data_IF_365591333797
#
_entry.id   IF_365591333797
#
_cell.length_a   1.000
_cell.length_b   1.000
_cell.length_c   1.000
_cell.angle_alpha   90.00
_cell.angle_beta   90.00
_cell.angle_gamma   90.00
#
_symmetry.space_group_name_H-M   'P 1'
#
loop_
_entity.id
_entity.type
_entity.pdbx_description
1 polymer ?
#
# COMPACT_ATOMS: atom_id res chain seq x y z
N UNK A 1 14.99 -1.47 13.06
CA UNK A 1 13.64 -0.21 12.45
C UNK A 1 14.39 -0.22 10.93
N UNK A 2 13.44 -0.46 9.95
CA UNK A 2 13.71 -0.85 8.21
C UNK A 2 14.59 0.47 7.94
N UNK A 3 14.12 1.66 8.05
CA UNK A 3 15.36 2.79 7.37
C UNK A 3 17.03 2.37 7.21
N UNK A 4 17.46 1.11 8.07
CA UNK A 4 18.53 0.74 7.49
C UNK A 4 18.55 -0.75 6.32
N UNK A 5 17.33 -0.98 6.01
CA UNK A 5 17.04 -2.15 5.28
C UNK A 5 16.95 -1.83 3.64
N UNK A 6 17.94 -2.57 2.76
CA UNK A 6 17.48 -2.14 1.46
C UNK A 6 16.15 -2.62 1.02
N UNK A 7 15.89 -2.54 0.01
CA UNK A 7 14.45 -2.95 -1.27
C UNK A 7 13.87 -3.92 -0.83
N UNK A 8 14.80 -5.29 -0.37
CA UNK A 8 14.26 -6.27 -0.04
C UNK A 8 13.62 -6.44 1.22
N UNK A 9 13.89 -5.95 2.38
CA UNK A 9 13.84 -5.97 3.52
C UNK A 9 12.59 -5.56 3.65
N UNK A 10 12.29 -3.84 3.08
CA UNK A 10 10.94 -2.94 3.18
C UNK A 10 9.92 -3.65 2.39
N UNK A 11 10.26 -4.91 1.49
CA UNK A 11 9.28 -5.17 0.15
C UNK A 11 8.79 -6.31 1.27
N UNK A 12 9.81 -7.15 1.69
CA UNK A 12 8.94 -8.26 2.63
C UNK A 12 7.87 -7.82 3.65
N UNK A 13 8.02 -7.09 4.38
CA UNK A 13 7.25 -5.98 4.52
C UNK A 13 5.94 -6.23 4.94
N UNK A 14 6.11 -5.21 3.64
CA UNK A 14 4.88 -4.46 2.27
C UNK A 14 4.46 -6.09 2.26
N UNK A 15 4.78 -7.21 1.57
CA UNK A 15 4.47 -8.23 1.82
C UNK A 15 3.43 -9.09 2.29
N UNK A 16 4.17 -8.77 4.08
CA UNK A 16 3.79 -9.57 5.11
C UNK A 16 2.25 -8.85 5.51
N UNK A 17 2.62 -7.29 5.75
CA UNK A 17 1.04 -6.74 6.16
C UNK A 17 0.09 -6.75 5.27
N UNK A 18 0.50 -6.99 3.99
CA UNK A 18 -0.46 -6.87 3.40
C UNK A 18 -1.74 -8.77 3.29
N UNK A 19 -0.77 -10.01 3.79
CA UNK A 19 -1.43 -10.53 3.91
C UNK A 19 -2.25 -11.16 5.15
N UNK A 20 -1.32 -10.37 6.35
CA UNK A 20 -2.04 -9.78 7.58
C UNK A 20 -3.53 -9.44 7.61
N UNK A 21 -3.68 -7.88 6.89
CA UNK A 21 -4.77 -7.02 6.47
C UNK A 21 -5.77 -8.41 5.53
N UNK A 22 -5.52 -9.26 5.00
CA UNK A 22 -6.17 -10.17 4.14
C UNK A 22 -6.86 -11.00 5.02
N UNK A 23 -5.77 -11.72 6.12
CA UNK A 23 -6.53 -12.73 6.94
C UNK A 23 -7.36 -12.07 8.21
N UNK A 24 -7.36 -10.75 8.65
CA UNK A 24 -7.54 -10.15 9.80
C UNK A 24 -9.53 -9.55 8.99
N UNK A 25 -9.51 -9.44 7.86
CA UNK A 25 -10.74 -9.37 7.25
C UNK A 25 -11.86 -10.18 7.04
N UNK A 26 -11.01 -11.73 6.65
CA UNK A 26 -11.30 -13.05 6.62
C UNK A 26 -11.64 -13.50 8.22
N UNK A 27 -11.32 -12.52 8.81
CA UNK A 27 -11.77 -13.35 10.73
C UNK A 27 -12.86 -12.07 10.99
N UNK A 28 -13.32 -11.14 10.36
CA UNK A 28 -13.64 -10.11 10.65
C UNK A 28 -13.79 -9.11 11.90
N UNK A 29 -12.01 -9.38 12.12
CA UNK A 29 -10.99 -7.90 13.22
C UNK A 29 -11.20 -6.89 12.35
N UNK A 30 -12.03 -5.94 13.25
CA UNK A 30 -12.27 -4.86 12.36
C UNK A 30 -10.94 -3.64 13.28
N UNK A 31 -10.67 -4.37 14.17
CA UNK A 31 -9.18 -3.71 15.24
C UNK A 31 -8.11 -4.02 14.58
N UNK A 32 -8.00 -5.52 14.08
CA UNK A 32 -7.02 -5.79 13.27
C UNK A 32 -6.96 -5.34 11.98
N UNK A 33 -7.41 -5.22 11.52
CA UNK A 33 -8.09 -4.66 9.51
C UNK A 33 -6.99 -3.23 9.97
N UNK A 34 -7.36 -2.32 10.88
CA UNK A 34 -7.21 -0.89 11.02
C UNK A 34 -5.56 -0.96 10.92
N UNK A 35 -5.13 -1.93 12.05
CA UNK A 35 -3.47 -1.94 12.60
C UNK A 35 -3.08 -2.40 11.32
N UNK A 36 -2.99 -3.53 10.44
CA UNK A 36 -1.97 -3.92 9.64
C UNK A 36 -2.48 -2.63 8.25
N UNK A 37 -4.03 -2.33 8.34
CA UNK A 37 -3.74 -1.82 6.80
C UNK A 37 -2.99 -0.23 7.50
N UNK A 38 -2.42 0.67 9.05
CA UNK A 38 -1.91 1.53 9.06
C UNK A 38 -0.34 0.66 8.82
N UNK A 39 0.44 -0.48 9.08
CA UNK A 39 1.17 -0.81 9.17
C UNK A 39 1.80 -1.07 7.66
N UNK A 40 0.83 -1.57 7.20
CA UNK A 40 1.11 -1.85 5.26
C UNK A 40 1.05 -0.30 4.46
N UNK A 41 0.16 0.61 4.85
CA UNK A 41 0.37 1.96 4.42
C UNK A 41 2.07 2.27 4.79
N UNK A 42 2.61 2.23 6.25
CA UNK A 42 3.72 3.12 6.57
C UNK A 42 5.25 2.02 5.85
N UNK A 43 4.90 0.76 5.74
CA UNK A 43 5.47 0.26 4.68
C UNK A 43 5.89 0.36 3.19
N UNK A 44 4.75 0.58 3.20
CA UNK A 44 4.42 0.62 1.31
C UNK A 44 5.10 2.45 1.13
N UNK A 45 4.84 3.20 1.85
CA UNK A 45 5.70 5.07 1.54
C UNK A 45 6.79 4.71 1.99
N UNK A 46 7.56 4.06 3.01
CA UNK A 46 8.67 4.28 3.13
C UNK A 46 9.55 3.47 2.31
N UNK A 47 8.40 2.45 1.04
CA UNK A 47 9.21 1.58 -0.15
C UNK A 47 9.25 2.55 -1.28
N UNK A 48 8.64 3.55 -1.53
CA UNK A 48 8.30 4.61 -2.55
C UNK A 48 8.98 5.43 -2.14
N UNK A 49 9.55 6.08 -0.73
CA UNK A 49 10.47 6.74 -0.92
C UNK A 49 11.61 6.41 -1.22
N UNK A 50 12.35 5.35 -0.63
CA UNK A 50 13.22 4.45 -0.70
C UNK A 50 13.57 4.01 -2.49
N UNK A 51 12.52 3.89 -3.35
CA UNK A 51 12.65 4.02 -4.60
C UNK A 51 12.49 4.97 -5.29
N UNK A 52 12.79 5.91 -4.63
CA UNK A 52 12.77 7.71 -5.64
C UNK A 52 11.28 8.32 -5.90
N UNK A 53 10.01 7.15 -6.00
CA UNK A 53 8.80 7.41 -6.46
C UNK A 53 8.08 8.36 -5.70
N UNK A 54 7.81 9.79 -6.23
CA UNK A 54 6.54 10.53 -5.43
C UNK A 54 5.49 10.03 -5.03
N UNK A 55 4.32 10.20 -4.09
CA UNK A 55 3.07 10.04 -3.87
C UNK A 55 2.26 10.98 -4.78
N UNK A 56 2.73 11.75 -5.32
CA UNK A 56 1.94 12.23 -6.62
C UNK A 56 1.79 11.50 -7.98
N UNK A 57 2.83 11.15 -7.51
CA UNK A 57 2.65 10.13 -8.81
C UNK A 57 1.76 8.95 -9.10
N UNK A 58 1.54 8.26 -7.92
CA UNK A 58 0.56 7.17 -7.77
C UNK A 58 -0.56 8.13 -7.55
N UNK A 59 -0.73 9.19 -6.59
CA UNK A 59 -2.15 9.86 -6.96
C UNK A 59 -2.85 10.41 -8.31
N UNK A 60 -1.71 10.41 -9.28
CA UNK A 60 -1.89 11.12 -10.82
C UNK A 60 -2.39 9.36 -11.55
N UNK A 61 -1.55 8.63 -11.25
CA UNK A 61 -2.12 7.30 -11.78
C UNK A 61 -3.44 6.58 -11.37
N UNK A 62 -4.13 6.60 -9.81
CA UNK A 62 -5.55 7.10 -9.68
C UNK A 62 -5.94 7.73 -9.84
N UNK A 63 -6.00 9.12 -10.43
CA UNK A 63 -6.59 9.54 -11.17
C UNK A 63 -7.12 9.40 -12.54
N UNK A 64 -5.83 8.98 -12.98
CA UNK A 64 -6.12 8.60 -14.76
C UNK A 64 -6.43 7.25 -15.01
N UNK A 65 -6.34 6.20 -13.83
CA UNK A 65 -7.87 4.85 -13.67
C UNK A 65 -8.79 4.99 -13.58
N UNK A 66 -9.65 6.37 -12.65
CA UNK A 66 -10.71 6.45 -12.62
C UNK A 66 -11.34 7.69 -13.85
N UNK A 67 -10.38 8.46 -14.45
CA UNK A 67 -10.69 9.18 -15.55
C UNK A 67 -11.32 8.80 -16.61
N UNK A 68 -10.32 7.39 -16.80
CA UNK A 68 -10.18 6.54 -18.22
C UNK A 68 -11.52 5.63 -18.15
N UNK A 69 -12.49 5.36 -16.88
CA UNK A 69 -13.67 4.76 -16.45
C UNK A 69 -14.46 5.53 -17.05
N UNK A 70 -14.77 6.74 -16.65
CA UNK A 70 -15.92 7.67 -16.80
C UNK A 70 -16.14 7.73 -18.29
N UNK A 71 -14.87 7.72 -19.26
CA UNK A 71 -15.27 7.62 -20.57
C UNK A 71 -15.99 6.62 -21.69
N UNK A 72 -16.05 5.52 -21.01
CA UNK A 72 -16.41 4.52 -21.97
C UNK A 72 -17.89 4.31 -21.42
N UNK A 73 -18.58 4.86 -21.19
CA UNK A 73 -19.91 4.78 -21.33
C UNK A 73 -20.70 5.50 -21.88
N UNK A 74 -20.34 6.73 -22.37
CA UNK A 74 -21.25 7.62 -23.18
C UNK A 74 -21.67 7.50 -24.50
#
# INVERSE_FOLDING_TARGET
MLVNGGVDLISKKVGEEAVEVVVAAMRDDRGWVVRETADLMYHLLVLLRFMGIKFDDICEELVNRHTARVGAHG
#
